data_IF_089214436860
#
_entry.id   IF_089214436860
#
_cell.length_a   1.000
_cell.length_b   1.000
_cell.length_c   1.000
_cell.angle_alpha   90.00
_cell.angle_beta   90.00
_cell.angle_gamma   90.00
#
_symmetry.space_group_name_H-M   'P 1'
#
loop_
_entity.id
_entity.type
_entity.pdbx_description
1 polymer ?
#
# COMPACT_ATOMS: atom_id res chain seq x y z
N UNK A 1 -7.56 -7.96 -11.22
CA UNK A 1 -6.66 -7.19 -10.00
C UNK A 1 -6.35 -8.33 -8.93
N UNK A 2 -5.08 -8.03 -8.66
CA UNK A 2 -4.62 -9.05 -7.57
C UNK A 2 -4.01 -8.39 -6.78
N UNK A 3 -4.61 -8.79 -5.34
CA UNK A 3 -4.03 -8.04 -4.12
C UNK A 3 -3.58 -9.29 -3.32
N UNK A 4 -2.43 -8.97 -2.11
CA UNK A 4 -1.90 -9.48 -1.12
C UNK A 4 -2.43 -8.95 -0.11
N UNK A 5 -3.04 -9.57 1.00
CA UNK A 5 -3.51 -9.37 2.51
C UNK A 5 -1.90 -9.94 3.58
N UNK A 6 -1.30 -8.67 3.99
CA UNK A 6 -0.36 -8.91 5.02
C UNK A 6 -0.80 -8.29 6.58
N UNK A 7 -0.88 -9.21 7.58
CA UNK A 7 -1.82 -8.93 8.53
C UNK A 7 -0.45 -9.42 9.81
N UNK A 8 0.05 -8.18 10.04
CA UNK A 8 0.83 -8.04 11.55
C UNK A 8 0.50 -8.30 12.61
N UNK A 9 0.91 -9.44 13.58
CA UNK A 9 0.06 -9.46 14.54
C UNK A 9 0.56 -8.64 15.67
N UNK A 10 0.76 -7.64 16.70
CA UNK A 10 1.27 -7.28 17.63
C UNK A 10 0.11 -6.49 18.44
N UNK A 11 -0.17 -5.81 19.66
CA UNK A 11 -1.31 -5.14 20.44
C UNK A 11 -1.94 -4.54 19.50
N UNK A 12 -1.40 -4.30 18.41
CA UNK A 12 -2.41 -3.54 17.26
C UNK A 12 -2.49 -4.57 15.94
N UNK A 13 -3.32 -5.11 15.52
CA UNK A 13 -3.32 -5.50 14.79
C UNK A 13 -3.53 -4.41 12.87
N UNK A 14 -2.08 -4.73 12.50
CA UNK A 14 -2.40 -3.79 11.48
C UNK A 14 -2.68 -4.86 10.20
N UNK A 15 -3.44 -4.18 8.70
CA UNK A 15 -3.96 -5.05 8.09
C UNK A 15 -3.40 -4.26 6.31
N UNK A 16 -2.64 -4.80 6.04
CA UNK A 16 -1.61 -4.43 4.69
C UNK A 16 -2.41 -5.10 3.41
N UNK A 17 -3.19 -4.36 2.61
CA UNK A 17 -3.61 -4.90 1.11
C UNK A 17 -2.44 -4.61 0.02
N UNK A 18 -1.77 -5.17 -0.23
CA UNK A 18 -0.71 -4.71 -1.82
C UNK A 18 -1.55 -4.72 -2.64
N UNK A 19 -1.84 -4.09 -3.79
CA UNK A 19 -2.45 -4.19 -5.05
C UNK A 19 -2.13 -3.98 -6.13
N UNK A 20 -2.44 -4.98 -7.19
CA UNK A 20 -1.88 -5.02 -8.40
C UNK A 20 -3.14 -4.97 -9.57
N UNK A 21 -3.29 -3.44 -10.26
CA UNK A 21 -4.55 -3.70 -11.08
C UNK A 21 -3.78 -3.18 -11.85
N UNK A 22 -4.44 -4.51 -13.15
CA UNK A 22 -3.47 -4.35 -14.92
C UNK A 22 -4.51 -2.83 -15.56
N UNK A 23 -3.89 -2.37 -16.65
CA UNK A 23 -4.31 -1.43 -17.15
C UNK A 23 -5.81 -1.22 -17.67
N UNK A 24 -6.87 -0.57 -17.08
CA UNK A 24 -8.00 -0.46 -17.31
C UNK A 24 -9.06 -1.82 -17.07
N UNK A 25 -8.33 -2.80 -16.28
CA UNK A 25 -8.90 -3.97 -15.33
C UNK A 25 -9.16 -3.54 -14.34
N UNK A 26 -9.19 -2.66 -13.39
CA UNK A 26 -9.54 -2.37 -12.39
C UNK A 26 -11.15 -2.94 -11.86
N UNK A 27 -10.77 -3.95 -10.58
CA UNK A 27 -12.16 -4.24 -10.12
C UNK A 27 -12.30 -4.13 -8.59
N UNK A 28 -12.63 -3.03 -7.94
CA UNK A 28 -12.44 -2.68 -7.01
C UNK A 28 -13.62 -3.28 -5.43
N UNK A 29 -14.38 -4.05 -6.65
CA UNK A 29 -15.07 -5.20 -5.89
C UNK A 29 -14.52 -6.09 -5.04
N UNK A 30 -12.87 -6.40 -5.63
CA UNK A 30 -12.40 -7.31 -4.94
C UNK A 30 -11.33 -6.16 -3.74
N UNK A 31 -11.52 -5.72 -3.35
CA UNK A 31 -10.35 -4.69 -2.72
C UNK A 31 -11.14 -4.99 -1.01
N UNK A 32 -10.66 -5.15 -0.06
CA UNK A 32 -10.90 -5.56 1.34
C UNK A 32 -11.61 -4.32 2.11
N UNK A 33 -12.95 -3.84 2.31
CA UNK A 33 -13.61 -2.99 2.79
C UNK A 33 -12.66 -2.67 3.89
N UNK A 34 -12.79 -1.06 4.02
CA UNK A 34 -11.79 -0.55 5.22
C UNK A 34 -12.54 -0.77 6.31
N UNK A 35 -12.17 -0.96 7.78
CA UNK A 35 -12.56 -1.25 8.86
C UNK A 35 -12.63 0.15 10.07
N UNK A 36 -12.90 0.25 11.23
CA UNK A 36 -12.63 0.99 11.83
C UNK A 36 -10.91 0.88 12.62
N UNK A 37 -10.71 -0.04 12.81
CA UNK A 37 -9.20 -0.49 13.03
C UNK A 37 -8.23 0.11 12.00
N UNK A 38 -8.97 0.59 10.70
CA UNK A 38 -8.02 0.91 10.02
C UNK A 38 -7.45 -0.50 8.53
N UNK A 39 -6.93 0.26 7.48
CA UNK A 39 -6.64 -0.44 6.68
C UNK A 39 -5.44 0.58 5.76
N UNK A 40 -3.99 -0.62 5.47
CA UNK A 40 -3.42 0.24 4.43
C UNK A 40 -4.11 -0.67 2.98
N UNK A 41 -3.64 0.19 1.95
CA UNK A 41 -3.83 -0.39 0.17
C UNK A 41 -2.63 0.55 0.04
N UNK A 42 -1.92 -0.19 -0.86
CA UNK A 42 -0.66 0.09 -1.05
C UNK A 42 -0.31 -0.89 -2.54
N UNK A 43 0.58 0.02 -3.67
CA UNK A 43 0.73 -0.66 -4.55
C UNK A 43 0.46 -0.17 -6.39
N UNK A 44 0.39 -0.45 -7.30
CA UNK A 44 -0.03 -0.36 -8.37
C UNK A 44 -1.12 -0.62 -8.77
N UNK A 45 -2.18 1.03 -8.97
CA UNK A 45 -3.42 0.62 -9.34
C UNK A 45 -3.41 1.00 -10.52
N UNK A 46 -1.94 0.92 -11.35
CA UNK A 46 -2.54 1.59 -12.48
C UNK A 46 -3.80 2.88 -12.97
N UNK A 47 -3.90 3.80 -12.02
CA UNK A 47 -5.01 4.78 -12.43
C UNK A 47 -4.28 5.92 -11.95
N UNK A 48 -4.62 6.80 -13.26
CA UNK A 48 -4.08 8.23 -13.54
C UNK A 48 -4.90 8.96 -13.40
N UNK A 49 -4.93 9.94 -12.71
CA UNK A 49 -5.97 11.43 -12.40
C UNK A 49 -5.20 12.80 -11.64
N UNK A 50 -5.34 13.57 -11.83
CA UNK A 50 -5.19 14.74 -11.44
C UNK A 50 -5.55 15.20 -9.36
N UNK A 51 -6.62 14.10 -9.11
CA UNK A 51 -6.92 14.64 -7.75
C UNK A 51 -6.19 13.14 -7.31
N UNK A 52 -5.63 12.53 -8.23
CA UNK A 52 -4.74 10.71 -7.23
C UNK A 52 -2.86 11.77 -7.70
N UNK A 53 -3.10 12.61 -7.63
CA UNK A 53 -1.84 13.34 -8.14
C UNK A 53 -0.61 13.00 -9.24
N UNK A 54 -1.74 12.35 -10.34
CA UNK A 54 -0.98 12.93 -11.52
C UNK A 54 -0.57 14.02 -12.18
N UNK A 55 0.36 13.98 -12.56
CA UNK A 55 0.89 15.45 -13.49
C UNK A 55 -0.52 15.89 -14.57
N UNK A 56 -0.40 14.54 -15.27
CA UNK A 56 -1.25 14.43 -16.63
C UNK A 56 -3.24 15.34 -16.14
N UNK A 57 -3.34 15.90 -16.64
CA UNK A 57 -5.00 16.33 -16.69
C UNK A 57 -5.93 14.94 -17.26
N UNK A 58 -5.37 14.07 -18.07
CA UNK A 58 -5.73 13.25 -18.79
C UNK A 58 -5.89 11.59 -17.68
N UNK A 59 -7.50 11.31 -17.31
CA UNK A 59 -7.54 10.21 -16.05
C UNK A 59 -7.37 9.28 -17.18
N UNK A 60 -6.69 8.00 -16.52
CA UNK A 60 -6.94 6.37 -17.31
C UNK A 60 -8.70 6.31 -17.20
N UNK A 61 -8.87 4.99 -17.67
CA UNK A 61 -9.91 4.42 -17.48
C UNK A 61 -10.16 3.79 -15.96
N UNK A 62 -8.88 3.66 -15.22
CA UNK A 62 -9.09 3.27 -13.95
C UNK A 62 -8.83 4.16 -12.86
N UNK A 63 -8.27 5.91 -13.19
CA UNK A 63 -8.44 6.74 -12.55
C UNK A 63 -10.22 7.17 -12.12
N UNK A 64 -10.71 7.57 -12.32
CA UNK A 64 -12.13 8.03 -12.06
C UNK A 64 -12.66 6.94 -10.86
N UNK A 65 -12.68 5.50 -11.30
CA UNK A 65 -13.08 4.47 -10.48
C UNK A 65 -12.15 4.35 -9.15
N UNK A 66 -10.95 4.87 -9.19
CA UNK A 66 -10.51 4.85 -7.93
C UNK A 66 -10.63 5.79 -7.33
N UNK A 67 -10.62 6.74 -8.02
CA UNK A 67 -11.08 8.17 -7.37
C UNK A 67 -12.74 7.62 -6.77
N UNK A 68 -13.31 7.47 -6.93
CA UNK A 68 -15.04 7.27 -6.16
C UNK A 68 -14.97 6.74 -5.49
N UNK A 69 -13.67 5.27 -5.38
CA UNK A 69 -13.52 4.58 -4.30
C UNK A 69 -13.00 5.18 -3.14
N UNK A 70 -12.37 6.08 -2.92
CA UNK A 70 -11.57 6.70 -2.15
C UNK A 70 -12.13 7.69 -1.80
N UNK A 71 -13.35 8.04 -2.46
CA UNK A 71 -14.12 9.07 -2.05
C UNK A 71 -15.37 8.23 -1.03
N UNK A 72 -15.99 7.37 -1.44
CA UNK A 72 -16.90 6.67 -1.31
C UNK A 72 -16.56 5.97 0.17
N UNK A 73 -15.40 5.41 0.64
CA UNK A 73 -14.77 5.47 1.80
C UNK A 73 -14.04 6.33 2.47
N UNK A 74 -14.42 7.13 2.55
CA UNK A 74 -12.95 8.44 3.04
C UNK A 74 -11.64 8.12 3.41
N UNK A 75 -11.16 7.28 2.16
CA UNK A 75 -9.83 7.02 2.15
C UNK A 75 -8.42 8.18 1.84
N UNK A 76 -7.49 8.48 3.26
CA UNK A 76 -6.70 9.41 3.43
C UNK A 76 -5.73 8.45 2.28
N UNK A 77 -5.60 9.43 1.00
CA UNK A 77 -4.66 9.47 0.16
C UNK A 77 -3.29 9.97 0.14
N UNK A 78 -1.93 9.41 0.48
CA UNK A 78 -0.54 10.00 1.01
C UNK A 78 0.06 10.18 -0.22
N UNK A 79 0.58 11.40 -0.03
CA UNK A 79 1.28 12.19 -1.15
C UNK A 79 2.79 11.57 -0.63
N UNK A 80 3.36 10.77 -1.95
CA UNK A 80 4.66 10.36 -1.74
C UNK A 80 5.69 11.01 -2.87
N UNK A 81 5.41 12.32 -3.25
CA UNK A 81 6.08 13.36 -4.09
C UNK A 81 6.24 12.89 -5.27
N UNK A 82 5.52 12.90 -6.01
CA UNK A 82 4.99 13.20 -7.66
C UNK A 82 4.76 11.71 -8.18
N UNK A 83 5.35 11.37 -9.25
CA UNK A 83 5.40 10.45 -10.55
C UNK A 83 6.00 9.54 -10.08
N UNK A 84 5.38 8.02 -10.00
CA UNK A 84 5.81 6.78 -9.53
C UNK A 84 6.30 6.04 -10.43
N UNK A 85 6.09 6.28 -12.14
CA UNK A 85 6.95 5.68 -13.04
C UNK A 85 7.84 5.84 -13.94
N UNK A 86 9.14 6.54 -14.63
CA UNK A 86 9.94 6.58 -14.74
C UNK A 86 9.30 7.24 -16.12
N UNK A 87 8.39 7.01 -16.81
CA UNK A 87 7.37 8.03 -17.82
C UNK A 87 6.81 8.75 -17.30
N UNK A 88 6.95 9.65 -16.24
CA UNK A 88 6.06 10.53 -15.47
C UNK A 88 4.41 9.88 -15.36
N UNK A 89 4.16 9.00 -15.09
CA UNK A 89 2.76 8.59 -14.27
C UNK A 89 2.82 8.58 -13.01
N UNK A 90 1.81 9.05 -12.22
CA UNK A 90 1.40 8.65 -10.88
C UNK A 90 0.48 7.35 -10.47
N UNK A 91 0.84 6.41 -10.71
CA UNK A 91 0.65 4.74 -10.85
C UNK A 91 0.35 4.67 -9.47
N UNK A 92 1.39 4.29 -8.63
CA UNK A 92 1.49 3.64 -7.42
C UNK A 92 0.95 4.62 -6.54
N UNK A 93 0.03 4.05 -5.61
CA UNK A 93 -0.78 4.94 -4.35
C UNK A 93 -0.77 4.31 -3.11
N UNK A 94 -0.28 4.41 -2.05
CA UNK A 94 -0.56 4.40 -0.93
C UNK A 94 -2.10 5.24 -0.04
N UNK A 95 -3.49 4.31 -0.06
CA UNK A 95 -4.50 4.91 1.35
C UNK A 95 -4.46 4.53 2.22
N UNK A 96 -5.16 4.92 2.92
CA UNK A 96 -5.38 4.70 4.39
C UNK A 96 -6.64 4.56 4.81
N UNK A 97 -7.02 3.91 5.95
CA UNK A 97 -8.26 4.59 6.82
C UNK A 97 -8.46 4.09 7.92
N UNK A 98 -9.48 4.32 8.93
CA UNK A 98 -9.34 4.28 10.18
C UNK A 98 -8.58 4.59 11.18
N UNK A 99 -7.79 4.34 12.15
CA UNK A 99 -7.19 4.41 13.31
C UNK A 99 -5.41 4.75 12.72
N UNK A 100 -5.56 3.81 11.06
CA UNK A 100 -4.39 3.78 10.57
C UNK A 100 -3.69 4.73 10.01
N UNK A 101 -4.53 5.67 9.35
CA UNK A 101 -3.99 7.41 9.15
C UNK A 101 -3.37 7.90 9.74
N UNK A 102 -3.74 8.36 11.12
CA UNK A 102 -3.11 8.54 12.02
C UNK A 102 -1.73 8.35 12.63
N UNK A 103 -1.49 7.21 12.09
CA UNK A 103 -0.40 6.37 12.88
C UNK A 103 0.32 5.97 11.36
N UNK A 104 0.79 6.72 10.55
CA UNK A 104 1.48 6.48 9.32
C UNK A 104 2.45 7.46 8.92
N UNK A 105 3.55 7.31 8.13
CA UNK A 105 4.03 8.71 7.75
C UNK A 105 4.84 7.85 6.13
N UNK A 106 4.44 8.01 5.14
CA UNK A 106 4.55 7.31 3.68
C UNK A 106 5.73 8.17 2.94
N UNK A 107 6.71 7.69 2.43
CA UNK A 107 7.45 8.25 1.43
C UNK A 107 7.97 7.49 0.25
N UNK A 108 8.45 7.29 -0.63
CA UNK A 108 9.14 7.18 -2.17
C UNK A 108 10.70 6.84 -1.74
N UNK A 109 11.13 5.80 -2.51
CA UNK A 109 12.12 5.06 -2.53
C UNK A 109 13.02 5.49 -4.03
N UNK A 110 13.92 6.11 -4.90
CA UNK A 110 14.12 5.65 -6.17
C UNK A 110 14.55 4.60 -6.20
N UNK A 111 14.45 3.72 -7.02
CA UNK A 111 15.08 2.32 -7.39
C UNK A 111 15.98 1.93 -8.74
N UNK A 112 17.15 1.53 -8.59
CA UNK A 112 17.98 1.43 -9.78
C UNK A 112 17.66 0.88 -10.65
N UNK A 113 16.56 -0.20 -10.82
CA UNK A 113 16.66 -1.56 -11.49
C UNK A 113 15.35 -1.55 -12.19
N UNK A 114 14.55 -0.53 -11.76
CA UNK A 114 13.08 -0.80 -12.15
C UNK A 114 12.54 0.62 -12.76
N UNK A 115 11.64 0.90 -13.20
CA UNK A 115 10.70 1.61 -14.05
C UNK A 115 9.61 2.39 -12.92
N UNK A 116 9.77 1.77 -12.09
CA UNK A 116 8.58 2.21 -10.71
C UNK A 116 9.43 2.39 -9.67
N UNK A 117 9.27 3.74 -9.14
CA UNK A 117 9.54 4.57 -7.55
C UNK A 117 9.01 3.42 -6.82
N UNK A 118 9.96 2.58 -5.72
CA UNK A 118 9.63 2.21 -4.34
C UNK A 118 8.51 3.59 -3.80
N UNK A 119 7.49 2.78 -3.31
CA UNK A 119 6.38 3.38 -1.96
C UNK A 119 7.46 2.70 -0.82
N UNK A 120 7.30 3.91 0.11
CA UNK A 120 7.45 2.89 1.58
C UNK A 120 6.44 3.66 2.40
N UNK A 121 6.51 2.68 3.54
CA UNK A 121 5.63 3.30 4.53
C UNK A 121 5.90 3.40 5.99
N UNK A 122 5.85 3.86 7.15
CA UNK A 122 6.58 3.71 8.95
C UNK A 122 5.43 3.91 9.20
N UNK A 123 5.00 2.93 9.79
CA UNK A 123 3.91 2.60 11.02
C UNK A 123 4.07 3.00 12.48
N UNK A 124 3.72 3.56 13.50
CA UNK A 124 3.80 3.96 14.72
C UNK A 124 3.09 3.06 15.79
N UNK A 125 3.23 1.84 16.00
CA UNK A 125 2.83 1.39 17.50
C UNK A 125 2.78 2.01 18.34
N UNK A 126 1.99 2.09 19.00
CA UNK A 126 2.09 2.92 20.54
C UNK A 126 2.54 1.80 21.48
N UNK A 127 3.56 1.78 21.91
CA UNK A 127 3.88 0.87 23.17
C UNK A 127 3.57 1.21 24.46
N UNK A 128 2.58 -0.10 24.74
CA UNK A 128 2.53 -0.57 26.00
C UNK A 128 3.69 -0.48 26.86
N UNK A 129 3.77 0.26 28.02
CA UNK A 129 4.86 0.71 28.92
C UNK A 129 5.87 -0.98 29.16
N UNK A 130 5.21 -1.91 28.60
CA UNK A 130 6.33 -3.41 29.51
C UNK A 130 6.73 -4.01 28.08
N UNK A 131 6.75 -3.49 27.16
CA UNK A 131 8.08 -4.54 26.23
C UNK A 131 9.10 -4.00 25.63
N UNK A 132 10.05 -4.31 25.74
CA UNK A 132 11.40 -4.10 24.83
C UNK A 132 11.45 -3.94 23.36
N UNK A 133 11.50 -3.10 22.63
CA UNK A 133 11.79 -2.32 21.35
C UNK A 133 12.09 -3.56 20.39
N UNK A 134 11.23 -3.98 19.80
CA UNK A 134 11.31 -4.49 18.31
C UNK A 134 10.80 -3.83 16.97
N UNK A 135 11.94 -3.45 16.44
CA UNK A 135 11.56 -2.69 15.73
C UNK A 135 11.27 -3.42 14.48
N UNK A 136 9.92 -3.77 14.26
CA UNK A 136 9.48 -5.08 12.76
C UNK A 136 9.70 -4.07 11.47
N UNK A 137 10.38 -4.25 10.73
CA UNK A 137 10.90 -4.10 9.58
C UNK A 137 9.90 -4.63 8.26
N UNK A 138 8.79 -4.42 7.56
CA UNK A 138 8.11 -5.68 6.77
C UNK A 138 8.96 -5.13 5.62
N UNK A 139 10.20 -5.48 5.13
CA UNK A 139 10.34 -5.66 3.65
C UNK A 139 9.85 -6.33 2.70
N UNK A 140 9.16 -5.58 1.33
CA UNK A 140 7.86 -6.87 0.18
C UNK A 140 8.91 -6.67 -0.44
N UNK A 141 9.16 -7.66 -1.30
CA UNK A 141 10.17 -7.59 -2.63
C UNK A 141 9.58 -7.11 -3.28
N UNK A 142 9.77 -6.16 -4.69
CA UNK A 142 9.78 -5.71 -5.54
C UNK A 142 8.94 -6.79 -6.62
N UNK A 143 8.10 -6.34 -7.50
CA UNK A 143 7.23 -7.50 -8.19
C UNK A 143 7.28 -8.15 -9.53
N UNK A 144 9.01 -7.69 -10.12
CA UNK A 144 9.25 -7.86 -11.09
C UNK A 144 10.06 -9.84 -11.07
N UNK A 145 10.18 -10.28 -9.62
CA UNK A 145 11.21 -11.72 -9.26
C UNK A 145 9.26 -12.54 -10.11
N UNK A 146 10.30 -13.42 -11.04
CA UNK A 146 9.53 -14.82 -11.33
C UNK A 146 8.42 -15.50 -9.93
N UNK A 147 9.48 -15.79 -8.84
CA UNK A 147 8.75 -16.41 -7.67
C UNK A 147 7.97 -15.05 -7.13
N UNK A 148 7.88 -14.17 -7.01
CA UNK A 148 7.05 -13.22 -6.29
C UNK A 148 5.98 -13.16 -5.73
N UNK A 149 4.61 -14.29 -6.63
CA UNK A 149 3.28 -14.67 -6.48
C UNK A 149 4.11 -15.89 -5.51
N UNK A 150 4.84 -17.27 -5.74
CA UNK A 150 4.73 -18.12 -4.92
C UNK A 150 6.05 -17.63 -3.46
N UNK A 151 6.89 -16.39 -3.76
CA UNK A 151 7.25 -16.25 -2.65
C UNK A 151 6.45 -15.77 -1.54
N UNK A 152 5.81 -15.02 -1.88
CA UNK A 152 4.72 -14.06 -1.17
C UNK A 152 3.64 -14.98 -0.13
N UNK A 153 2.69 -15.97 -1.76
CA UNK A 153 1.75 -16.85 -1.07
C UNK A 153 2.41 -17.93 0.12
N UNK A 154 3.98 -18.32 -0.01
CA UNK A 154 4.46 -19.25 1.24
C UNK A 154 5.16 -17.97 2.35
N UNK A 155 4.85 -17.02 2.11
CA UNK A 155 5.33 -16.37 3.55
C UNK A 155 4.22 -15.97 3.87
N UNK A 156 3.48 -16.82 4.91
CA UNK A 156 2.37 -16.55 6.33
C UNK A 156 3.88 -15.58 7.07
N UNK A 157 3.99 -14.54 7.05
CA UNK A 157 4.73 -13.92 8.00
C UNK A 157 4.30 -14.38 9.08
N UNK A 158 4.23 -15.00 9.72
CA UNK A 158 4.12 -15.54 11.29
C UNK A 158 5.62 -15.23 12.08
N UNK A 159 4.86 -13.83 12.73
CA UNK A 159 5.41 -13.06 13.59
C UNK A 159 5.84 -14.12 14.62
N UNK A 160 6.90 -14.49 15.16
CA UNK A 160 6.93 -15.30 16.30
C UNK A 160 7.46 -14.48 17.48
N UNK A 161 6.03 -13.75 18.18
CA UNK A 161 6.48 -13.08 19.45
C UNK A 161 7.49 -14.03 20.45
N UNK A 162 8.70 -14.54 20.37
CA UNK A 162 9.37 -14.87 21.40
C UNK A 162 10.70 -14.44 21.39
N UNK A 163 11.46 -13.76 22.39
CA UNK A 163 12.38 -13.49 22.80
C UNK A 163 13.97 -14.08 22.62
N UNK A 164 14.88 -13.64 22.89
CA UNK A 164 15.57 -13.21 23.97
C UNK A 164 16.06 -11.48 24.13
#
# INVERSE_FOLDING_TARGET
MTFQLLEAMGCDKLRLCNVYSAPGRMNLAALPLPTLRGFIYMGDFNARRPDLSDSSHTPNRNGPRLLDYVRRYRLTRWNTGGATHSRGGTLDHIFTSGLVASRVKCFSVPVLFSDHVALGLRYYVLATPTSSHARTCIRICPKYFPTYISYMTTLLLSFNSHSP
#
